data_IF_487861251811
#
_entry.id   IF_487861251811
#
_cell.length_a   1.000
_cell.length_b   1.000
_cell.length_c   1.000
_cell.angle_alpha   90.00
_cell.angle_beta   90.00
_cell.angle_gamma   90.00
#
_symmetry.space_group_name_H-M   'P 1'
#
loop_
_entity.id
_entity.type
_entity.pdbx_description
1 polymer ?
#
# COMPACT_ATOMS: atom_id res chain seq x y z
N UNK A 1 10.30 -0.39 -21.57
CA UNK A 1 10.98 -0.85 -20.21
C UNK A 1 10.15 -0.40 -18.75
N UNK A 2 10.12 -1.53 -18.25
CA UNK A 2 9.46 -1.46 -17.16
C UNK A 2 10.83 -1.11 -16.13
N UNK A 3 10.70 0.13 -15.59
CA UNK A 3 12.03 0.01 -14.88
C UNK A 3 11.68 0.35 -13.44
N UNK A 4 12.35 0.48 -12.09
CA UNK A 4 12.06 0.98 -10.74
C UNK A 4 11.87 2.63 -10.71
N UNK A 5 12.40 3.11 -11.79
CA UNK A 5 12.52 5.04 -11.98
C UNK A 5 11.08 4.69 -12.91
N UNK A 6 10.68 4.35 -13.88
CA UNK A 6 8.98 4.44 -14.38
C UNK A 6 7.99 3.96 -13.18
N UNK A 7 8.53 2.89 -12.40
CA UNK A 7 7.01 2.94 -11.70
C UNK A 7 7.02 4.36 -10.48
N UNK A 8 8.00 4.77 -9.83
CA UNK A 8 7.94 5.99 -9.00
C UNK A 8 7.88 7.37 -10.08
N UNK A 9 7.68 7.50 -10.92
CA UNK A 9 7.12 8.48 -11.97
C UNK A 9 5.42 8.30 -12.31
N UNK A 10 5.23 6.96 -12.50
CA UNK A 10 3.56 6.47 -12.51
C UNK A 10 2.97 6.77 -11.04
N UNK A 11 3.82 6.36 -9.97
CA UNK A 11 2.88 6.93 -8.71
C UNK A 11 2.91 8.36 -8.43
N UNK A 12 3.86 8.85 -8.61
CA UNK A 12 3.99 10.30 -8.57
C UNK A 12 2.88 11.18 -9.34
N UNK A 13 2.59 10.93 -10.79
CA UNK A 13 1.69 11.10 -11.30
C UNK A 13 0.27 10.83 -11.35
N UNK A 14 0.41 9.41 -10.39
CA UNK A 14 -0.86 9.21 -10.14
C UNK A 14 -1.17 10.02 -8.70
N UNK A 15 -0.58 10.52 -7.80
CA UNK A 15 -0.30 11.61 -6.68
C UNK A 15 -0.95 12.95 -7.24
N UNK A 16 -0.66 13.35 -8.15
CA UNK A 16 -1.38 15.10 -8.42
C UNK A 16 -2.71 14.71 -9.28
N UNK A 17 -2.50 13.69 -9.91
CA UNK A 17 -4.14 13.74 -10.73
C UNK A 17 -5.02 13.63 -10.31
N UNK A 18 -6.55 13.58 -10.70
CA UNK A 18 -7.40 13.55 -10.38
C UNK A 18 -8.19 12.11 -10.53
N UNK A 19 -7.33 11.55 -10.46
CA UNK A 19 -7.29 9.44 -10.34
C UNK A 19 -7.89 9.42 -8.74
N UNK A 20 -8.53 8.12 -8.02
CA UNK A 20 -8.65 8.07 -7.14
C UNK A 20 -7.68 6.62 -6.22
N UNK A 21 -7.74 5.39 -7.64
CA UNK A 21 -7.26 4.38 -7.11
C UNK A 21 -6.24 3.83 -7.94
N UNK A 22 -5.24 3.27 -7.47
CA UNK A 22 -3.92 3.13 -8.67
C UNK A 22 -3.42 1.22 -8.15
N UNK A 23 -3.58 0.23 -8.92
CA UNK A 23 -2.71 -0.54 -8.76
C UNK A 23 -1.67 -0.78 -8.96
N UNK A 24 -0.87 -1.51 -8.01
CA UNK A 24 0.63 -1.72 -7.91
C UNK A 24 0.85 -3.25 -8.19
N UNK A 25 1.81 -3.56 -9.21
CA UNK A 25 1.99 -5.14 -9.61
C UNK A 25 3.53 -5.27 -9.57
N UNK A 26 3.97 -6.32 -10.33
CA UNK A 26 5.44 -6.61 -10.79
C UNK A 26 6.40 -7.35 -10.16
N UNK A 27 7.56 -7.34 -10.63
CA UNK A 27 8.26 -8.82 -9.89
C UNK A 27 9.20 -8.83 -8.58
N UNK A 28 8.58 -7.99 -8.11
CA UNK A 28 9.61 -7.85 -6.76
C UNK A 28 8.37 -8.18 -5.47
N UNK A 29 8.26 -9.22 -4.84
CA UNK A 29 8.04 -9.97 -3.51
C UNK A 29 7.97 -8.93 -2.19
N UNK A 30 7.03 -8.44 -2.09
CA UNK A 30 7.16 -7.56 -0.68
C UNK A 30 8.30 -6.33 -0.69
N UNK A 31 8.32 -5.73 -1.66
CA UNK A 31 8.52 -4.58 -2.15
C UNK A 31 7.75 -2.91 -2.50
N UNK A 32 6.81 -4.10 -3.12
CA UNK A 32 5.38 -3.08 -3.95
C UNK A 32 5.16 -1.94 -3.04
N UNK A 33 4.97 -2.30 -1.62
CA UNK A 33 3.89 -1.59 -0.70
C UNK A 33 4.75 -0.67 -0.33
N UNK A 34 6.39 -1.29 -0.19
CA UNK A 34 7.45 -0.71 0.70
C UNK A 34 7.73 0.87 -0.18
N UNK A 35 7.99 0.39 -1.41
CA UNK A 35 8.03 1.56 -2.36
C UNK A 35 6.74 2.54 -2.50
N UNK A 36 5.83 2.59 -2.32
CA UNK A 36 4.26 3.42 -2.41
C UNK A 36 4.44 4.10 -0.97
N UNK A 37 4.86 3.38 0.35
CA UNK A 37 5.29 3.81 1.73
C UNK A 37 6.56 5.31 1.06
N UNK A 38 7.43 4.43 0.93
CA UNK A 38 8.81 5.70 0.72
C UNK A 38 8.28 6.97 -0.03
N UNK A 39 7.85 6.78 -1.17
CA UNK A 39 7.58 8.02 -1.90
C UNK A 39 6.78 8.62 -1.42
N UNK A 40 5.55 8.24 -0.26
CA UNK A 40 4.53 8.74 0.59
C UNK A 40 5.09 9.78 1.49
N UNK A 41 6.37 8.76 2.12
CA UNK A 41 7.10 9.67 3.08
C UNK A 41 7.75 10.27 2.90
N UNK A 42 8.44 10.67 1.53
CA UNK A 42 9.07 11.21 1.16
C UNK A 42 8.23 13.21 0.37
N UNK A 43 7.48 12.74 0.31
CA UNK A 43 6.59 14.01 -0.50
C UNK A 43 5.80 14.51 0.87
N UNK A 44 5.07 14.04 1.76
CA UNK A 44 4.48 14.57 2.61
C UNK A 44 4.41 13.62 3.87
N UNK A 45 4.12 14.65 4.85
CA UNK A 45 4.00 14.98 6.34
C UNK A 45 2.79 15.15 7.16
N UNK A 46 2.54 14.47 8.05
CA UNK A 46 1.49 14.37 9.01
C UNK A 46 0.11 14.02 8.60
N UNK A 47 0.49 13.29 7.53
CA UNK A 47 -1.11 12.33 6.42
C UNK A 47 -1.17 11.02 7.52
N UNK A 48 -2.13 11.14 7.07
CA UNK A 48 -2.55 10.03 7.81
C UNK A 48 -3.28 8.56 6.68
N UNK A 49 -2.83 7.05 6.94
CA UNK A 49 -2.33 6.54 6.14
C UNK A 49 -3.22 5.49 6.62
N UNK A 50 -3.72 4.99 5.82
CA UNK A 50 -4.82 3.75 6.12
C UNK A 50 -4.03 2.74 5.73
N UNK A 51 -3.25 1.79 6.47
CA UNK A 51 -2.48 0.13 6.16
C UNK A 51 -3.51 -0.23 6.20
N UNK A 52 -4.38 -1.18 5.20
CA UNK A 52 -5.57 -2.49 5.38
C UNK A 52 -4.62 -3.51 4.99
N UNK A 53 -4.59 -4.49 5.58
CA UNK A 53 -3.94 -5.80 5.50
C UNK A 53 -4.82 -6.98 5.60
N UNK A 54 -4.38 -8.53 5.30
CA UNK A 54 -4.92 -9.83 5.82
C UNK A 54 -4.63 -10.11 7.16
N UNK A 55 -3.34 -9.83 7.48
CA UNK A 55 -3.50 -10.56 8.77
C UNK A 55 -2.40 -9.30 9.45
N UNK A 56 -3.14 -9.29 11.33
CA UNK A 56 -1.85 -8.39 12.39
C UNK A 56 -1.10 -9.15 12.92
N UNK A 57 -1.26 -10.21 12.33
CA UNK A 57 0.01 -11.37 13.50
C UNK A 57 1.21 -11.04 12.93
N UNK A 58 1.38 -11.04 11.60
CA UNK A 58 2.93 -10.84 10.62
C UNK A 58 2.97 -9.23 10.26
N UNK A 59 2.55 -8.18 11.03
CA UNK A 59 2.57 -6.67 10.79
C UNK A 59 3.83 -6.36 11.32
N UNK A 60 4.55 -6.78 11.81
CA UNK A 60 5.96 -6.27 12.47
C UNK A 60 7.31 -7.47 12.00
N UNK A 61 6.79 -8.34 10.82
CA UNK A 61 8.07 -8.90 9.91
C UNK A 61 8.30 -7.61 8.97
N UNK A 62 9.61 -7.76 8.33
CA UNK A 62 10.25 -7.03 7.30
C UNK A 62 9.26 -6.97 5.84
N UNK A 63 8.48 -7.77 6.14
CA UNK A 63 7.45 -8.22 4.46
C UNK A 63 6.09 -7.38 4.22
N UNK A 64 6.16 -6.37 5.81
CA UNK A 64 4.71 -5.81 6.11
C UNK A 64 5.65 -4.71 6.35
N UNK A 65 5.21 -4.24 7.72
CA UNK A 65 5.40 -2.76 8.39
C UNK A 65 7.07 -3.15 9.48
N UNK A 66 7.49 -4.09 9.29
CA UNK A 66 8.89 -4.02 10.46
C UNK A 66 9.97 -3.70 9.95
N UNK A 67 10.00 -3.76 8.51
CA UNK A 67 11.36 -2.92 7.98
C UNK A 67 10.91 -1.40 7.90
N UNK A 68 10.12 -0.37 8.69
CA UNK A 68 10.04 0.73 8.94
C UNK A 68 9.85 1.02 10.73
N UNK A 69 10.36 -0.18 11.34
CA UNK A 69 10.60 0.11 12.91
C UNK A 69 9.57 -0.48 13.61
N UNK A 70 9.07 -0.94 13.04
CA UNK A 70 7.43 -1.36 13.77
C UNK A 70 7.83 -2.89 14.36
N UNK A 71 8.39 -2.60 15.48
CA UNK A 71 8.70 -3.68 16.44
C UNK A 71 7.34 -4.01 17.08
N UNK A 72 7.11 -3.56 17.94
CA UNK A 72 5.26 -4.52 18.58
C UNK A 72 3.88 -4.22 17.61
N UNK A 73 3.43 -5.68 17.78
CA UNK A 73 2.29 -5.85 17.27
C UNK A 73 1.48 -4.63 17.51
N UNK A 74 0.54 -3.98 16.34
CA UNK A 74 -0.14 -2.96 16.86
C UNK A 74 -1.50 -3.57 16.78
N UNK A 75 -2.58 -2.95 17.58
CA UNK A 75 -3.78 -3.33 18.08
C UNK A 75 -4.70 -3.29 16.39
N UNK A 76 -5.80 -3.95 16.28
CA UNK A 76 -6.82 -3.18 15.39
C UNK A 76 -7.15 -1.70 15.53
N UNK A 77 -6.97 -0.54 14.65
CA UNK A 77 -7.66 0.97 14.89
C UNK A 77 -6.30 1.44 15.51
N UNK A 78 -5.32 0.91 15.76
CA UNK A 78 -4.36 1.52 16.37
C UNK A 78 -3.46 2.30 15.55
N UNK A 79 -3.19 3.78 15.79
CA UNK A 79 -2.31 4.83 14.90
C UNK A 79 -0.92 4.81 15.60
N UNK A 80 0.16 4.67 15.10
CA UNK A 80 1.44 4.69 14.85
C UNK A 80 2.02 5.53 14.19
N UNK A 81 3.16 6.34 14.78
CA UNK A 81 4.03 7.05 13.87
C UNK A 81 5.11 6.30 13.03
N UNK A 82 4.66 6.43 11.70
CA UNK A 82 6.30 6.20 11.32
C UNK A 82 6.49 6.77 9.94
N UNK A 83 8.19 7.61 10.40
CA UNK A 83 8.85 8.66 10.15
C UNK A 83 7.91 9.97 9.61
N UNK A 84 7.38 10.44 8.66
CA UNK A 84 6.52 11.38 8.34
C UNK A 84 5.39 11.64 8.75
N UNK A 85 5.28 10.28 8.88
CA UNK A 85 3.36 10.18 8.50
C UNK A 85 2.97 9.55 10.07
N UNK A 86 1.16 9.35 9.98
CA UNK A 86 0.58 8.65 11.02
C UNK A 86 0.00 7.19 10.08
N UNK A 87 0.56 6.04 11.02
CA UNK A 87 -0.56 5.31 9.62
C UNK A 87 -1.84 4.35 10.79
N UNK A 88 -2.74 4.49 10.36
CA UNK A 88 -4.41 3.82 10.86
C UNK A 88 -3.65 1.71 10.60
N UNK A 89 -3.78 1.17 11.52
CA UNK A 89 -3.91 -0.01 10.71
C UNK A 89 -5.86 -0.94 10.96
N UNK A 90 -6.18 -1.31 9.55
CA UNK A 90 -7.19 -2.45 9.98
C UNK A 90 -6.99 -3.74 9.56
N UNK A 91 -8.17 -5.32 9.03
CA UNK A 91 -8.17 -6.10 8.57
C UNK A 91 -9.00 -6.43 7.70
N UNK A 92 -8.58 -6.26 6.63
CA UNK A 92 -9.70 -6.56 5.07
C UNK A 92 -10.20 -8.12 5.28
N UNK A 93 -10.22 -8.69 6.13
CA UNK A 93 -10.84 -10.27 6.31
C UNK A 93 -12.17 -10.34 7.61
N UNK A 94 -11.68 -8.44 8.26
CA UNK A 94 -12.53 -8.63 9.32
C UNK A 94 -13.22 -7.26 9.45
N UNK A 95 -14.51 -7.17 9.15
CA UNK A 95 -15.10 -5.70 8.98
C UNK A 95 -15.20 -5.49 10.33
N UNK A 96 -15.28 -6.26 11.34
CA UNK A 96 -15.38 -4.93 12.89
C UNK A 96 -14.16 -4.33 13.01
N UNK A 97 -13.39 -4.70 12.36
CA UNK A 97 -11.97 -3.29 12.40
C UNK A 97 -11.70 -2.69 11.78
N UNK A 98 -13.09 -2.05 10.76
CA UNK A 98 -13.34 -1.16 9.83
C UNK A 98 -13.35 0.04 10.31
N UNK A 99 -14.11 0.01 10.92
CA UNK A 99 -15.04 0.93 12.00
C UNK A 99 -13.90 1.43 13.42
N UNK A 100 -13.02 0.91 13.99
CA UNK A 100 -11.74 1.27 14.29
C UNK A 100 -10.78 2.11 14.14
N UNK A 101 -10.77 2.14 12.56
CA UNK A 101 -9.70 3.17 12.20
C UNK A 101 -10.58 4.40 11.65
N UNK A 102 -9.99 6.06 11.46
CA UNK A 102 -10.51 7.07 11.12
C UNK A 102 -11.36 6.56 10.05
N UNK A 103 -12.81 7.32 9.47
CA UNK A 103 -13.65 7.56 8.63
C UNK A 103 -12.96 8.51 7.73
N UNK A 104 -11.78 9.07 7.95
CA UNK A 104 -11.23 9.64 6.97
C UNK A 104 -9.32 9.68 6.89
N UNK A 105 -8.82 9.61 5.77
CA UNK A 105 -7.41 9.29 5.40
C UNK A 105 -7.05 10.02 4.63
N UNK A 106 -5.81 10.52 4.44
CA UNK A 106 -5.51 11.07 3.41
C UNK A 106 -5.27 9.98 1.83
N UNK A 107 -4.40 8.93 2.93
CA UNK A 107 -3.85 7.65 1.59
C UNK A 107 -4.54 6.41 2.36
N UNK A 108 -4.92 5.09 1.36
CA UNK A 108 -4.90 4.11 1.81
C UNK A 108 -4.24 2.88 1.22
N UNK A 109 -3.30 2.28 1.69
CA UNK A 109 -2.35 0.99 1.11
C UNK A 109 -2.91 -0.27 1.44
N UNK A 110 -3.81 -0.53 0.37
CA UNK A 110 -4.03 -2.34 0.67
C UNK A 110 -3.05 -3.34 0.67
N UNK A 111 -3.01 -3.69 0.97
CA UNK A 111 -2.08 -5.10 1.34
C UNK A 111 -1.48 -6.20 2.21
N UNK A 112 -1.49 -7.58 1.40
CA UNK A 112 -1.16 -8.13 -0.03
C UNK A 112 -3.03 -7.94 -1.09
N UNK A 113 -3.30 -7.39 -2.05
CA UNK A 113 -4.41 -7.53 -2.91
C UNK A 113 -4.88 -8.56 -2.90
N UNK A 114 -4.00 -9.45 -3.62
CA UNK A 114 -4.08 -10.92 -3.83
C UNK A 114 -4.90 -11.62 -2.97
N UNK A 115 -4.88 -11.53 -1.37
CA UNK A 115 -5.33 -12.12 -0.23
C UNK A 115 -7.25 -12.18 -1.08
N UNK A 116 -7.66 -10.58 -0.91
CA UNK A 116 -8.91 -10.21 -1.39
C UNK A 116 -9.24 -11.07 -2.83
N UNK A 117 -8.41 -11.06 -3.80
CA UNK A 117 -8.65 -11.32 -4.77
C UNK A 117 -9.46 -12.53 -4.39
N UNK A 118 -8.41 -13.46 -4.07
CA UNK A 118 -8.85 -15.32 -4.18
C UNK A 118 -10.07 -15.29 -3.58
N UNK A 119 -10.29 -14.38 -2.35
CA UNK A 119 -11.12 -15.04 -1.20
C UNK A 119 -12.48 -14.01 -2.15
N UNK A 120 -12.66 -13.23 -3.16
CA UNK A 120 -13.71 -12.87 -4.03
C UNK A 120 -13.99 -11.54 -2.56
N UNK A 121 -13.29 -10.78 -1.97
CA UNK A 121 -13.82 -10.13 -1.36
C UNK A 121 -13.60 -8.39 -1.78
N UNK A 122 -14.49 -8.01 -2.30
CA UNK A 122 -14.32 -6.74 -3.16
C UNK A 122 -15.06 -5.66 -2.05
N UNK A 123 -15.84 -6.50 -0.88
CA UNK A 123 -16.62 -5.16 0.03
C UNK A 123 -15.64 -4.65 0.87
N UNK A 124 -14.64 -4.88 1.11
CA UNK A 124 -13.23 -4.40 1.84
C UNK A 124 -12.87 -3.41 0.78
N UNK A 125 -13.16 -3.29 -0.30
CA UNK A 125 -12.27 -2.47 -1.30
C UNK A 125 -13.85 -1.18 -1.04
N UNK A 126 -14.81 -1.60 -1.64
CA UNK A 126 -16.19 -0.91 -1.16
C UNK A 126 -16.25 0.13 -0.55
N UNK A 127 -16.00 -0.82 0.40
CA UNK A 127 -15.77 -0.14 2.18
C UNK A 127 -15.04 1.37 1.75
N UNK A 128 -13.41 1.09 1.26
CA UNK A 128 -12.63 2.28 1.20
C UNK A 128 -13.33 3.48 0.60
N UNK A 129 -13.92 3.24 -0.77
CA UNK A 129 -14.81 4.09 -1.89
C UNK A 129 -16.05 4.83 -1.12
N UNK A 130 -16.83 3.79 -0.74
CA UNK A 130 -18.48 4.28 -0.30
C UNK A 130 -18.45 4.85 1.06
N UNK A 131 -17.41 3.91 2.34
CA UNK A 131 -18.18 4.40 3.33
C UNK A 131 -16.70 5.20 4.22
N UNK A 132 -15.58 5.38 3.49
CA UNK A 132 -14.50 6.32 4.11
C UNK A 132 -14.12 7.40 3.25
N UNK A 133 -13.76 8.88 3.78
CA UNK A 133 -13.70 9.59 3.24
C UNK A 133 -11.88 9.27 2.96
N UNK A 134 -11.85 8.41 1.62
CA UNK A 134 -10.15 8.32 1.30
C UNK A 134 -9.57 9.38 0.53
N UNK A 135 -8.51 9.77 0.26
CA UNK A 135 -8.28 10.85 -0.89
C UNK A 135 -7.97 9.79 -1.84
N UNK A 136 -6.56 9.03 -1.78
CA UNK A 136 -5.97 8.67 -2.87
C UNK A 136 -5.86 6.58 -2.16
N UNK A 137 -6.03 5.80 -3.06
CA UNK A 137 -5.69 4.25 -2.73
C UNK A 137 -5.00 3.73 -3.41
N UNK A 138 -4.35 2.71 -2.96
CA UNK A 138 -2.98 1.96 -3.54
C UNK A 138 -3.47 0.45 -3.50
N UNK A 139 -3.84 -0.19 -4.38
CA UNK A 139 -4.29 -1.84 -4.08
C UNK A 139 -2.90 -2.14 -4.46
N UNK A 140 -2.12 -3.14 -4.18
CA UNK A 140 -0.58 -3.04 -3.77
C UNK A 140 -0.76 -5.01 -3.94
N UNK A 141 -0.04 -5.60 -4.88
CA UNK A 141 0.07 -7.00 -4.73
C UNK A 141 1.35 -7.63 -4.13
N UNK A 142 1.49 -8.55 -3.44
CA UNK A 142 2.17 -9.24 -3.23
C UNK A 142 3.31 -10.17 -4.84
N UNK A 143 2.32 -10.89 -5.48
CA UNK A 143 2.71 -11.70 -6.42
C UNK A 143 3.59 -11.05 -7.44
N UNK A 144 4.12 -11.84 -8.15
CA UNK A 144 5.12 -11.12 -9.80
C UNK A 144 3.70 -11.43 -10.54
N UNK A 145 3.12 -12.28 -10.89
CA UNK A 145 2.21 -12.95 -11.64
C UNK A 145 1.37 -11.69 -12.34
N UNK A 146 0.68 -11.10 -13.69
CA UNK A 146 -0.64 -10.55 -13.14
C UNK A 146 -2.18 -11.11 -12.36
N UNK A 147 -2.68 -10.83 -11.89
CA UNK A 147 -4.04 -10.86 -11.12
C UNK A 147 -5.49 -9.76 -11.43
N UNK A 148 -5.74 -9.83 -12.47
CA UNK A 148 -5.88 -8.07 -12.94
C UNK A 148 -7.15 -9.00 -13.56
N UNK A 149 -8.01 -9.56 -12.00
CA UNK A 149 -9.50 -10.21 -12.09
C UNK A 149 -10.19 -9.05 -13.31
N UNK A 150 -11.33 -9.31 -13.68
CA UNK A 150 -12.16 -8.25 -14.29
C UNK A 150 -12.98 -7.28 -13.47
N UNK A 151 -12.87 -7.74 -12.34
CA UNK A 151 -13.60 -6.93 -11.28
C UNK A 151 -12.20 -6.32 -10.93
N UNK A 152 -11.20 -6.29 -10.58
CA UNK A 152 -10.27 -5.46 -10.07
C UNK A 152 -9.66 -4.43 -11.32
N UNK A 153 -9.93 -5.01 -12.72
CA UNK A 153 -9.83 -4.06 -13.39
C UNK A 153 -10.66 -2.86 -13.47
N UNK A 154 -12.10 -3.04 -13.08
CA UNK A 154 -13.06 -2.27 -12.54
C UNK A 154 -13.06 -1.04 -11.54
N UNK A 155 -12.09 -1.47 -10.80
CA UNK A 155 -11.53 -0.12 -9.45
C UNK A 155 -10.73 0.60 -9.91
N UNK A 156 -9.76 0.26 -10.56
CA UNK A 156 -8.53 1.12 -10.85
C UNK A 156 -8.76 2.06 -11.91
N UNK A 157 -8.08 2.83 -12.17
CA UNK A 157 -7.83 3.96 -13.56
C UNK A 157 -6.48 4.23 -13.72
N UNK A 158 -5.20 3.72 -12.34
CA UNK A 158 -3.70 3.48 -13.29
C UNK A 158 -3.77 2.08 -12.61
N UNK A 159 -2.41 1.85 -13.59
CA UNK A 159 -1.73 0.76 -13.17
C UNK A 159 -0.28 0.89 -13.51
N UNK A 160 0.94 0.90 -12.08
CA UNK A 160 1.85 0.68 -12.08
C UNK A 160 2.30 -0.64 -12.11
N UNK A 161 3.50 -0.61 -12.13
CA UNK A 161 4.10 -2.36 -12.30
C UNK A 161 5.70 -1.94 -12.24
N UNK A 162 5.99 -2.20 -11.31
CA UNK A 162 6.97 -2.33 -10.41
C UNK A 162 8.46 -3.43 -10.90
N UNK A 163 8.61 -3.56 -12.26
CA UNK A 163 9.62 -4.38 -12.65
C UNK A 163 11.26 -3.65 -11.89
N UNK A 164 12.26 -4.51 -11.62
CA UNK A 164 13.43 -3.95 -11.51
C UNK A 164 14.46 -5.01 -11.87
N UNK A 165 13.50 -5.76 -13.63
CA UNK A 165 14.39 -6.07 -14.19
C UNK A 165 15.65 -4.79 -14.28
N UNK A 166 16.90 -4.76 -13.87
CA UNK A 166 18.23 -3.93 -13.66
C UNK A 166 18.11 -2.72 -13.41
N UNK A 167 18.75 -2.81 -11.94
CA UNK A 167 19.74 -1.76 -11.46
C UNK A 167 20.30 -2.34 -10.29
N UNK A 168 21.55 -1.85 -9.88
CA UNK A 168 22.49 -1.62 -8.79
C UNK A 168 22.14 -1.44 -6.91
N UNK A 169 22.54 -2.81 -6.64
CA UNK A 169 22.38 -2.76 -5.20
C UNK A 169 22.48 -1.53 -4.12
N UNK A 170 23.34 -0.28 -4.62
CA UNK A 170 23.70 0.59 -4.03
C UNK A 170 22.27 1.93 -4.17
N UNK A 171 21.55 1.44 -4.93
CA UNK A 171 20.12 2.67 -5.05
C UNK A 171 19.22 2.04 -3.93
N UNK A 172 19.21 0.76 -3.98
CA UNK A 172 18.39 -0.34 -3.17
C UNK A 172 18.48 0.92 -2.10
N UNK A 173 20.31 0.28 -1.66
CA UNK A 173 20.26 0.65 -0.55
C UNK A 173 20.24 2.25 0.29
N UNK A 174 19.90 3.21 -0.58
CA UNK A 174 19.76 4.36 -0.61
C UNK A 174 18.70 4.88 -0.14
N UNK A 175 17.71 4.37 -0.58
CA UNK A 175 16.04 4.48 -0.80
C UNK A 175 15.64 3.64 0.68
N UNK A 176 16.28 2.46 0.63
CA UNK A 176 15.98 1.90 2.35
C UNK A 176 16.73 2.49 3.52
N UNK A 177 17.61 2.96 3.44
CA UNK A 177 18.60 3.73 4.15
C UNK A 177 18.29 5.62 4.58
N UNK A 178 17.34 5.82 3.41
CA UNK A 178 16.25 6.95 3.34
C UNK A 178 15.06 7.12 4.56
N UNK A 179 15.00 5.76 4.81
CA UNK A 179 13.82 5.11 5.69
C UNK A 179 14.33 4.56 6.90
N UNK A 180 15.44 5.09 7.56
CA UNK A 180 16.11 4.54 8.76
C UNK A 180 16.86 6.12 9.70
#
# INVERSE_FOLDING_TARGET
MNTRQNAINKIEEFLVSEKKIALVTGTHQYNKHKLVMAILDNRYKDKVILFRTSSLDNLTNNDFLGFADVKTKPKAGAQIKIHNNYYQIDNFNRKDTWSKTSAKADFAIVYPIDALIRNNNFDSIENLIKNKNIGKIFLVSWMDNDIASEELRKLYSNHVIYDAEEEDPSYHSRVLMSLR
#
